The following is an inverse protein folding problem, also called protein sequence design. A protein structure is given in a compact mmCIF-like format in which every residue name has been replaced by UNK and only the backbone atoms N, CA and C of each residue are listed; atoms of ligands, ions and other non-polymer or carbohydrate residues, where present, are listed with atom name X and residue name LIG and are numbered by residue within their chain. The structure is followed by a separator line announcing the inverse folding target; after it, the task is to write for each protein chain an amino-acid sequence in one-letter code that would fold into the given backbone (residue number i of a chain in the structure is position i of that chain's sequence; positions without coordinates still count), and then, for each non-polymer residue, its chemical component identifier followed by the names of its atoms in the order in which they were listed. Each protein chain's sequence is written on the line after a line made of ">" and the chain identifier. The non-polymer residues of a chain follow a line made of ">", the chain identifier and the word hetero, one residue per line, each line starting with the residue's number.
data_IF_143597630977
#
_entry.id   IF_143597630977
#
_cell.length_a   1.000
_cell.length_b   1.000
_cell.length_c   1.000
_cell.angle_alpha   90.00
_cell.angle_beta   90.00
_cell.angle_gamma   90.00
#
_symmetry.space_group_name_H-M   'P 1'
#
loop_
_entity.id
_entity.type
_entity.pdbx_description
1 polymer ?
#
# COMPACT_ATOMS: atom_id res chain seq x y z
N UNK A 1 -2.45 -21.31 14.04
CA UNK A 1 -1.31 -21.33 14.73
C UNK A 1 -1.66 -20.94 16.55
N UNK A 2 -1.22 -21.43 17.71
CA UNK A 2 -1.45 -20.82 18.77
C UNK A 2 -0.18 -20.32 19.16
N UNK A 3 -0.21 -18.73 19.56
CA UNK A 3 0.51 -18.33 20.30
C UNK A 3 0.54 -17.52 21.65
N UNK A 4 1.76 -17.94 22.27
CA UNK A 4 1.36 -17.49 23.71
C UNK A 4 1.92 -16.01 24.28
N UNK A 5 1.49 -14.81 24.17
CA UNK A 5 1.96 -14.12 24.30
C UNK A 5 2.26 -13.38 26.02
N UNK A 6 3.31 -13.07 26.51
CA UNK A 6 3.26 -12.76 28.37
C UNK A 6 3.03 -11.43 28.15
N UNK A 7 2.21 -10.66 28.98
CA UNK A 7 2.20 -9.58 29.50
C UNK A 7 3.22 -9.06 30.47
N UNK A 8 3.90 -8.09 30.14
CA UNK A 8 5.13 -7.53 30.67
C UNK A 8 4.68 -6.93 32.11
N UNK A 9 4.95 -6.65 33.46
CA UNK A 9 4.93 -6.33 34.28
C UNK A 9 4.58 -4.67 34.29
N UNK A 10 5.93 -4.23 33.84
CA UNK A 10 5.85 -2.69 33.37
C UNK A 10 5.38 -2.34 32.35
N UNK A 11 4.45 -2.83 31.37
CA UNK A 11 3.46 -2.19 30.69
C UNK A 11 1.99 -1.78 31.49
N UNK A 12 2.02 -2.35 32.83
CA UNK A 12 0.85 -2.46 33.26
C UNK A 12 1.04 -1.49 34.69
N UNK A 13 2.07 -0.97 35.20
CA UNK A 13 2.39 -0.42 36.55
C UNK A 13 0.77 0.49 36.91
N UNK A 14 0.58 1.15 36.16
CA UNK A 14 -0.08 2.22 35.94
C UNK A 14 -1.67 1.77 36.99
N UNK A 15 -1.94 0.79 36.43
CA UNK A 15 -3.29 -0.09 37.00
C UNK A 15 -2.92 -1.18 38.24
N UNK A 16 -1.60 -0.97 38.96
CA UNK A 16 -1.87 -1.31 40.18
C UNK A 16 -1.08 -0.35 41.13
N UNK A 17 -0.97 1.20 40.54
CA UNK A 17 -0.58 1.80 41.59
C UNK A 17 -1.96 2.37 42.51
N UNK A 18 -1.47 1.91 44.25
CA UNK A 18 -2.54 2.23 44.99
C UNK A 18 -3.25 1.00 45.15
N UNK A 19 -2.96 0.16 44.64
CA UNK A 19 -3.79 -1.71 44.60
C UNK A 19 -2.90 -2.37 45.36
N UNK A 20 -3.72 -3.49 46.51
CA UNK A 20 -2.75 -4.51 46.83
C UNK A 20 -2.46 -5.35 45.92
N UNK A 21 -1.19 -6.10 46.59
CA UNK A 21 -0.11 -7.20 46.08
C UNK A 21 -0.88 -8.52 45.22
N UNK A 22 -1.71 -8.46 45.84
CA UNK A 22 -2.53 -9.00 45.07
C UNK A 22 -3.31 -8.91 44.18
N UNK A 23 -3.88 -8.44 44.10
CA UNK A 23 -4.51 -7.22 42.84
C UNK A 23 -4.05 -7.97 41.38
N UNK A 24 -4.87 -8.03 40.71
CA UNK A 24 -4.77 -8.64 39.11
C UNK A 24 -5.83 -7.69 38.06
N UNK A 25 -5.42 -6.92 37.36
CA UNK A 25 -5.79 -6.16 36.53
C UNK A 25 -6.90 -6.60 35.51
N UNK A 26 -6.33 -7.94 35.15
CA UNK A 26 -6.70 -9.23 34.06
C UNK A 26 -7.41 -9.94 35.12
N UNK A 27 -8.77 -10.03 33.98
CA UNK A 27 -9.54 -11.91 34.20
C UNK A 27 -9.37 -12.89 33.45
N UNK A 28 -9.60 -14.11 33.67
CA UNK A 28 -10.23 -14.69 32.84
C UNK A 28 -11.02 -14.32 32.02
N UNK A 29 -11.20 -14.65 30.55
CA UNK A 29 -12.20 -14.38 30.17
C UNK A 29 -12.11 -13.19 29.29
N UNK A 30 -11.73 -12.15 29.66
CA UNK A 30 -10.89 -10.61 28.82
C UNK A 30 -10.38 -11.36 27.95
N UNK A 31 -10.69 -10.79 26.53
CA UNK A 31 -10.13 -9.98 25.12
C UNK A 31 -9.31 -9.14 24.73
N UNK A 32 -8.19 -9.53 23.98
CA UNK A 32 -7.25 -8.53 23.74
C UNK A 32 -7.59 -8.49 22.58
N UNK A 33 -7.05 -7.03 21.46
CA UNK A 33 -6.25 -6.97 20.43
C UNK A 33 -4.97 -6.96 20.01
N UNK A 34 -4.24 -7.41 19.73
CA UNK A 34 -2.63 -7.44 19.28
C UNK A 34 -2.17 -7.06 17.92
N UNK A 35 -1.75 -6.07 17.96
CA UNK A 35 -0.77 -6.27 16.86
C UNK A 35 0.76 -6.67 17.05
N UNK A 36 1.20 -7.41 15.67
CA UNK A 36 2.13 -8.02 15.74
C UNK A 36 3.03 -7.37 14.55
N UNK A 37 3.80 -6.87 14.82
CA UNK A 37 4.81 -6.59 13.77
C UNK A 37 5.60 -7.44 13.56
N UNK A 38 5.87 -7.90 12.39
CA UNK A 38 6.06 -8.99 11.91
C UNK A 38 7.95 -8.74 11.06
N UNK A 39 7.65 -7.69 10.30
CA UNK A 39 8.65 -6.52 9.55
C UNK A 39 8.84 -5.55 9.67
N UNK A 40 10.15 -4.71 9.54
CA UNK A 40 9.84 -3.19 9.58
C UNK A 40 11.27 -2.52 8.57
N UNK A 41 11.02 -2.15 7.33
CA UNK A 41 11.22 -1.43 6.50
C UNK A 41 11.73 -0.05 7.05
N UNK A 42 12.78 0.65 6.83
CA UNK A 42 12.97 2.17 7.22
C UNK A 42 13.39 2.49 6.03
N UNK A 43 13.75 4.33 5.63
CA UNK A 43 13.85 4.67 4.89
C UNK A 43 13.56 4.27 3.62
N UNK A 44 12.54 4.08 3.17
CA UNK A 44 11.49 2.94 2.15
C UNK A 44 10.44 4.71 1.31
N UNK A 45 10.43 4.43 0.38
CA UNK A 45 9.24 4.68 -0.47
C UNK A 45 8.27 4.00 -0.14
N UNK A 46 7.14 4.78 0.45
CA UNK A 46 5.93 4.01 0.28
C UNK A 46 4.83 4.96 -0.19
N UNK A 47 3.96 4.18 -0.76
CA UNK A 47 2.76 4.78 -1.30
C UNK A 47 1.57 3.98 -0.24
N UNK A 48 0.42 4.81 -0.80
CA UNK A 48 -1.18 4.24 -0.41
C UNK A 48 -1.41 3.18 -1.23
N UNK A 49 -2.02 1.79 -0.62
CA UNK A 49 -2.26 0.78 -1.24
C UNK A 49 -3.72 1.50 -1.85
N UNK A 50 -4.16 2.67 -2.16
CA UNK A 50 -5.51 2.86 -2.96
C UNK A 50 -4.83 3.51 -4.38
N UNK A 51 -3.40 3.49 -4.68
CA UNK A 51 -2.73 4.55 -5.67
C UNK A 51 -2.62 3.12 -6.40
N UNK A 52 -2.26 2.15 -5.70
CA UNK A 52 -1.48 0.32 -6.87
C UNK A 52 -2.97 0.20 -7.46
N UNK A 53 -2.49 0.23 -8.87
CA UNK A 53 -3.90 -0.96 -9.61
C UNK A 53 -2.83 -1.76 -10.43
N UNK A 54 -3.98 -3.43 -10.41
CA UNK A 54 -3.35 -3.68 -11.26
C UNK A 54 -3.96 -4.06 -12.68
N UNK A 55 -3.06 -4.12 -13.50
CA UNK A 55 -3.22 -4.18 -14.98
C UNK A 55 -3.06 -5.92 -15.41
N UNK A 56 -3.45 -6.13 -16.75
CA UNK A 56 -2.98 -7.36 -17.18
C UNK A 56 -2.38 -7.03 -18.69
N UNK A 57 -2.83 -5.91 -18.96
CA UNK A 57 -1.62 -5.62 -20.45
C UNK A 57 -1.28 -4.14 -20.12
N UNK A 58 0.22 -3.82 -20.21
CA UNK A 58 0.73 -2.63 -20.29
C UNK A 58 1.03 -2.34 -21.44
N UNK A 59 0.37 -2.40 -22.73
CA UNK A 59 0.90 -2.11 -23.77
C UNK A 59 2.00 -1.31 -24.29
N UNK A 60 1.86 0.18 -23.88
CA UNK A 60 3.09 1.28 -23.32
C UNK A 60 4.28 1.17 -22.88
N UNK A 61 4.49 0.23 -21.79
CA UNK A 61 5.80 0.01 -21.10
C UNK A 61 6.25 -1.29 -21.43
N UNK A 62 6.13 -2.23 -22.19
CA UNK A 62 6.30 -3.26 -22.27
C UNK A 62 7.79 -3.54 -22.98
N UNK A 63 7.87 -2.97 -23.29
CA UNK A 63 9.01 -2.71 -24.18
C UNK A 63 10.67 -2.48 -23.43
N UNK A 64 10.78 -1.63 -22.08
CA UNK A 64 11.59 -1.38 -21.23
C UNK A 64 11.62 -2.18 -20.18
N UNK A 65 10.66 -3.18 -19.91
CA UNK A 65 10.32 -3.62 -18.33
C UNK A 65 10.57 -5.30 -18.64
N UNK A 66 10.31 -5.63 -19.72
CA UNK A 66 10.44 -7.64 -19.88
C UNK A 66 12.30 -6.87 -20.44
N UNK A 67 12.77 -6.35 -21.01
CA UNK A 67 14.25 -6.27 -20.85
C UNK A 67 14.81 -6.25 -19.55
N UNK A 68 14.29 -5.37 -18.37
CA UNK A 68 14.81 -5.71 -16.94
C UNK A 68 14.92 -6.99 -16.58
N UNK A 69 12.99 -7.89 -16.54
CA UNK A 69 13.38 -8.38 -16.04
C UNK A 69 13.54 -10.01 -16.60
N UNK A 70 13.94 -10.02 -18.20
CA UNK A 70 14.09 -11.08 -18.70
C UNK A 70 16.01 -11.49 -18.63
N UNK A 71 16.39 -10.12 -18.27
CA UNK A 71 17.82 -10.14 -17.35
C UNK A 71 17.73 -10.63 -16.60
N UNK A 72 16.97 -10.57 -15.01
CA UNK A 72 17.17 -11.30 -13.76
C UNK A 72 16.71 -12.26 -14.03
N UNK A 73 15.76 -12.74 -14.94
CA UNK A 73 15.08 -14.09 -15.21
C UNK A 73 15.77 -15.70 -15.68
N UNK A 74 16.58 -14.44 -16.71
CA UNK A 74 17.84 -15.69 -17.67
C UNK A 74 18.84 -16.14 -16.51
N UNK A 75 18.76 -15.71 -15.49
CA UNK A 75 19.74 -16.31 -14.73
C UNK A 75 19.19 -17.37 -13.42
N UNK A 76 17.52 -17.70 -13.59
CA UNK A 76 16.49 -18.96 -13.23
C UNK A 76 16.05 -19.85 -14.29
N UNK A 77 16.78 -20.82 -14.64
CA UNK A 77 16.03 -21.41 -15.55
C UNK A 77 14.82 -21.90 -15.28
N UNK A 78 13.49 -22.57 -16.07
CA UNK A 78 12.84 -22.65 -15.74
C UNK A 78 11.60 -22.28 -16.83
N UNK A 79 11.14 -23.22 -18.22
CA UNK A 79 10.09 -22.64 -18.88
C UNK A 79 8.55 -22.66 -17.99
N UNK A 80 7.49 -22.03 -17.98
CA UNK A 80 6.37 -21.62 -17.21
C UNK A 80 5.56 -21.53 -18.65
N UNK A 81 4.41 -21.97 -18.52
CA UNK A 81 3.26 -21.78 -19.26
C UNK A 81 3.04 -20.06 -19.45
N UNK A 82 2.46 -19.32 -20.07
CA UNK A 82 2.16 -18.04 -20.43
C UNK A 82 0.66 -17.51 -19.53
N UNK A 83 1.02 -17.41 -18.17
CA UNK A 83 0.26 -16.93 -16.99
C UNK A 83 -0.14 -15.65 -17.37
N UNK A 84 -1.38 -15.30 -17.17
CA UNK A 84 -1.81 -14.14 -17.12
C UNK A 84 -0.83 -13.24 -16.32
N UNK A 85 0.24 -12.34 -16.69
CA UNK A 85 1.42 -12.24 -16.43
C UNK A 85 0.61 -10.06 -15.51
N UNK A 86 0.01 -10.09 -13.50
CA UNK A 86 -0.87 -8.97 -13.99
C UNK A 86 0.30 -7.97 -13.24
N UNK A 87 0.78 -7.03 -13.75
CA UNK A 87 1.76 -5.97 -12.91
C UNK A 87 0.72 -5.49 -12.03
N UNK A 88 1.83 -4.92 -11.03
CA UNK A 88 1.58 -4.04 -10.22
C UNK A 88 1.49 -2.39 -10.29
N UNK A 89 0.87 -1.11 -10.89
CA UNK A 89 0.98 -0.12 -11.41
C UNK A 89 0.63 0.88 -10.88
N UNK A 90 1.07 2.02 -10.76
CA UNK A 90 0.60 3.65 -10.33
C UNK A 90 0.90 4.40 -11.54
N UNK A 91 -0.57 5.31 -11.49
CA UNK A 91 -0.64 6.78 -12.18
C UNK A 91 0.59 7.57 -11.21
N UNK A 92 1.31 8.32 -12.69
CA UNK A 92 2.29 9.22 -12.17
C UNK A 92 1.54 10.86 -12.96
N UNK A 93 1.46 11.79 -12.08
CA UNK A 93 1.18 13.12 -12.35
C UNK A 93 2.30 13.50 -13.25
N UNK A 94 2.68 13.41 -14.88
CA UNK A 94 3.28 14.33 -15.53
C UNK A 94 3.14 15.30 -16.21
N UNK A 95 3.20 16.44 -15.62
CA UNK A 95 2.61 17.87 -15.73
C UNK A 95 1.15 17.76 -15.98
N UNK A 96 0.25 17.68 -16.91
CA UNK A 96 -1.34 17.68 -16.83
C UNK A 96 -1.82 16.47 -17.16
N UNK A 97 -1.26 15.09 -17.44
CA UNK A 97 -1.20 13.89 -17.61
C UNK A 97 -0.83 12.53 -17.10
N UNK A 98 -2.07 12.17 -17.18
CA UNK A 98 -1.70 10.57 -16.17
C UNK A 98 -0.66 9.68 -16.80
N UNK A 99 0.51 9.37 -16.21
CA UNK A 99 1.02 8.04 -17.15
C UNK A 99 1.25 7.01 -16.11
N UNK A 100 0.84 5.84 -16.69
CA UNK A 100 1.28 4.50 -16.00
C UNK A 100 2.70 4.03 -15.69
N UNK A 101 2.88 3.44 -15.00
CA UNK A 101 4.10 3.01 -14.46
C UNK A 101 4.05 1.42 -13.72
N UNK A 102 4.72 0.57 -14.06
CA UNK A 102 4.95 -0.56 -13.57
C UNK A 102 5.76 -0.16 -12.21
N UNK A 103 5.35 -0.95 -11.01
CA UNK A 103 6.22 -0.86 -9.59
C UNK A 103 6.73 -2.28 -9.07
N UNK A 104 7.68 -2.12 -8.48
CA UNK A 104 7.69 -3.72 -7.74
C UNK A 104 7.30 -3.10 -6.15
N UNK A 105 6.37 -4.14 -5.57
CA UNK A 105 6.03 -4.01 -4.00
C UNK A 105 7.23 -4.35 -3.38
N UNK A 106 6.81 -4.00 -2.36
CA UNK A 106 7.90 -4.42 -1.09
C UNK A 106 6.88 -5.31 0.57
N UNK A 107 7.17 -4.77 1.14
CA UNK A 107 6.11 -4.89 2.34
C UNK A 107 4.96 -4.30 2.70
N UNK A 108 4.41 -4.28 3.40
CA UNK A 108 2.90 -3.49 3.51
C UNK A 108 2.64 -3.31 4.85
N UNK A 109 1.78 -2.10 5.13
CA UNK A 109 0.49 -2.28 6.34
C UNK A 109 -0.67 -2.06 5.89
N UNK A 110 -1.57 -1.64 7.09
CA UNK A 110 -2.84 -1.63 6.63
C UNK A 110 -3.49 -0.48 5.54
N UNK A 111 -2.82 0.99 5.39
CA UNK A 111 -2.69 2.12 4.89
C UNK A 111 -1.48 2.19 3.41
N UNK A 112 -0.65 2.02 3.55
CA UNK A 112 0.76 2.26 2.60
C UNK A 112 1.17 1.03 1.89
N UNK A 113 2.28 0.69 1.02
CA UNK A 113 3.11 -0.42 0.81
C UNK A 113 4.10 0.41 0.03
N UNK A 114 5.36 -0.27 0.27
CA UNK A 114 6.60 0.40 0.45
C UNK A 114 6.43 -0.36 -1.51
N UNK A 115 7.27 0.54 -1.92
CA UNK A 115 7.81 0.68 -3.22
C UNK A 115 9.48 0.29 -3.11
N UNK A 116 9.54 -0.48 -4.12
CA UNK A 116 11.29 -1.39 -3.56
C UNK A 116 12.01 -0.59 -5.37
N UNK A 117 10.79 -0.95 -6.76
CA UNK A 117 11.61 0.37 -8.15
C UNK A 117 10.24 0.19 -8.63
N UNK A 118 10.48 1.23 -9.45
CA UNK A 118 9.51 1.99 -10.70
C UNK A 118 9.07 3.41 -10.02
N UNK A 119 9.18 3.65 -8.78
CA UNK A 119 8.88 4.99 -8.30
C UNK A 119 10.61 5.63 -7.89
N UNK A 120 10.59 7.13 -8.10
CA UNK A 120 11.36 8.18 -7.70
C UNK A 120 11.16 8.92 -6.44
N UNK A 121 12.01 9.35 -5.37
CA UNK A 121 11.47 10.16 -4.47
C UNK A 121 10.86 11.82 -5.43
N UNK A 122 9.77 12.09 -5.40
CA UNK A 122 9.56 13.71 -5.58
C UNK A 122 8.30 13.31 -6.79
N UNK A 123 8.25 11.89 -7.31
CA UNK A 123 6.66 11.41 -8.29
C UNK A 123 5.65 12.17 -7.67
N UNK A 124 4.51 12.56 -8.18
CA UNK A 124 3.57 13.06 -7.65
C UNK A 124 2.71 12.03 -8.37
N UNK A 125 2.00 11.15 -7.50
CA UNK A 125 1.07 9.82 -7.65
C UNK A 125 -0.27 9.82 -7.76
N UNK A 126 -1.23 9.63 -8.05
CA UNK A 126 -3.01 9.93 -7.93
C UNK A 126 -3.44 8.53 -7.67
N UNK A 127 -3.97 9.54 -6.49
CA UNK A 127 -4.35 8.71 -4.96
C UNK A 127 -5.98 8.32 -5.23
N UNK A 128 -6.65 9.18 -6.86
CA UNK A 128 -7.72 9.58 -6.15
C UNK A 128 -8.76 8.22 -5.81
N UNK A 129 -10.53 8.70 -6.02
CA UNK A 129 -10.85 7.46 -5.22
C UNK A 129 -10.56 5.83 -6.31
N UNK A 130 -10.56 4.83 -5.59
CA UNK A 130 -9.74 3.75 -6.00
C UNK A 130 -10.54 3.18 -7.64
N UNK A 131 -11.79 3.46 -7.76
CA UNK A 131 -13.08 2.81 -8.50
C UNK A 131 -12.45 4.07 -9.96
N UNK A 132 -11.97 4.98 -9.18
CA UNK A 132 -11.51 5.89 -11.02
C UNK A 132 -10.03 5.73 -11.13
N UNK A 133 -8.91 5.55 -10.43
CA UNK A 133 -8.09 5.05 -11.11
C UNK A 133 -7.88 3.67 -11.39
N UNK A 134 -8.56 2.73 -10.91
CA UNK A 134 -9.00 1.02 -11.37
C UNK A 134 -9.31 1.28 -12.94
N UNK A 135 -10.40 1.70 -12.66
CA UNK A 135 -11.40 1.34 -14.08
C UNK A 135 -11.67 2.13 -15.09
N UNK A 136 -11.22 3.33 -14.73
CA UNK A 136 -11.39 4.74 -15.39
C UNK A 136 -10.82 5.37 -16.22
N UNK A 137 -9.65 5.74 -15.03
CA UNK A 137 -8.52 5.84 -15.69
C UNK A 137 -7.32 5.58 -16.79
N UNK A 138 -7.17 5.97 -17.48
CA UNK A 138 -6.41 5.80 -19.19
C UNK A 138 -5.02 6.47 -18.63
N UNK A 139 -4.16 5.75 -19.45
CA UNK A 139 -2.78 6.47 -19.66
C UNK A 139 -2.86 7.97 -20.91
N UNK A 140 -2.38 8.76 -19.97
CA UNK A 140 -2.29 10.17 -21.14
C UNK A 140 -3.62 10.92 -20.82
N UNK A 141 -4.39 10.57 -20.25
CA UNK A 141 -5.69 11.20 -19.62
C UNK A 141 -5.45 12.85 -18.60
N UNK A 142 -5.67 13.81 -18.95
CA UNK A 142 -5.97 15.21 -18.51
C UNK A 142 -5.91 14.87 -16.98
N UNK A 143 -5.30 15.44 -15.81
CA UNK A 143 -5.87 15.12 -14.49
C UNK A 143 -5.27 16.55 -13.95
N UNK A 144 -5.82 16.92 -13.13
CA UNK A 144 -5.73 18.45 -11.91
C UNK A 144 -5.99 17.85 -10.88
N UNK A 145 -4.80 18.61 -10.03
CA UNK A 145 -5.40 18.89 -8.68
C UNK A 145 -6.62 18.88 -7.95
N UNK A 146 -7.07 18.44 -7.26
CA UNK A 146 -8.52 18.32 -6.72
C UNK A 146 -8.03 19.71 -5.41
N UNK A 147 -8.46 20.59 -5.50
CA UNK A 147 -8.56 21.41 -4.46
C UNK A 147 -9.43 21.31 -3.23
N UNK A 148 -9.31 22.03 -2.10
CA UNK A 148 -9.99 22.14 -1.14
C UNK A 148 -11.82 22.45 -1.17
N UNK A 149 -11.97 23.22 -2.18
CA UNK A 149 -13.18 24.06 -2.66
C UNK A 149 -13.46 23.28 -3.58
N UNK A 150 -13.30 22.63 -4.08
CA UNK A 150 -13.44 21.16 -5.21
C UNK A 150 -14.09 20.03 -4.13
N UNK A 151 -13.62 19.55 -3.11
CA UNK A 151 -14.18 18.54 -2.04
C UNK A 151 -15.47 18.91 -1.63
N UNK A 152 -15.48 20.69 -1.02
CA UNK A 152 -16.32 21.01 -0.45
C UNK A 152 -18.58 20.83 -1.47
N UNK A 153 -17.58 21.06 -2.45
CA UNK A 153 -18.96 21.21 -3.49
C UNK A 153 -19.28 20.05 -3.68
N UNK A 154 -18.63 18.58 -3.89
CA UNK A 154 -18.87 17.57 -3.84
C UNK A 154 -19.35 17.08 -2.60
N UNK A 155 -19.56 17.29 -1.59
CA UNK A 155 -19.64 16.91 -0.41
C UNK A 155 -21.24 17.84 0.16
N UNK A 156 -21.17 18.90 -0.28
CA UNK A 156 -22.91 19.42 -0.57
C UNK A 156 -23.90 18.58 -1.88
N UNK A 157 -22.93 18.28 -2.69
CA UNK A 157 -24.17 17.65 -4.34
C UNK A 157 -24.54 16.27 -3.41
N UNK A 158 -23.76 15.68 -2.85
CA UNK A 158 -24.07 14.51 -2.37
C UNK A 158 -24.74 14.18 -0.91
N UNK A 159 -25.17 15.27 -0.61
CA UNK A 159 -26.42 15.54 0.47
C UNK A 159 -27.65 15.93 0.07
N UNK A 160 -28.07 16.21 -1.03
CA UNK A 160 -29.33 17.29 -1.15
C UNK A 160 -29.91 16.04 -2.50
#
# INVERSE_FOLDING_TARGET
>A
FKVKVRLVKESYQDLLAGKPISYSPFRPGMTATVDIETKRSTNVLAVPISAIVIKDDTTSTKKDIVEEIEKEEAEKKGKSPKKDIKFECVFVKVGDKAKIRVVKTGIQDDTNIEILSGLKKGDEIITGPYTLVSKELMPNDKVRLETKSDRDKKAKEQKS
#
